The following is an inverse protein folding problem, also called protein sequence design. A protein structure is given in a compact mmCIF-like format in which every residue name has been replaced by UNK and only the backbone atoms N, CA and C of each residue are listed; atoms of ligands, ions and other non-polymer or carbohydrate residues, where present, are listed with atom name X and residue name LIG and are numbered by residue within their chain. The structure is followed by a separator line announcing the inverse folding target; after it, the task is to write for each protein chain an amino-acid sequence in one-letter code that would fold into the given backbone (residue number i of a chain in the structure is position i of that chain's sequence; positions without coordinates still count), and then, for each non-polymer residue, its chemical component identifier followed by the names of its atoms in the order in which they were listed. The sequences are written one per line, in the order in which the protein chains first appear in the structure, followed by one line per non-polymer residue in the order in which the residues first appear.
data_IF_791552079846
#
_entry.id   IF_791552079846
#
_cell.length_a   1.000
_cell.length_b   1.000
_cell.length_c   1.000
_cell.angle_alpha   90.00
_cell.angle_beta   90.00
_cell.angle_gamma   90.00
#
_symmetry.space_group_name_H-M   'P 1'
#
loop_
_entity.id
_entity.type
_entity.pdbx_description
1 polymer ?
#
# COMPACT_ATOMS: atom_id res chain seq x y z
N UNK A 1 -11.44 2.04 -17.91
CA UNK A 1 -10.66 2.61 -17.00
C UNK A 1 -10.04 4.21 -17.46
N UNK A 2 -10.09 5.36 -16.71
CA UNK A 2 -9.93 6.50 -17.25
C UNK A 2 -8.94 6.79 -17.21
N UNK A 3 -8.09 6.89 -18.32
CA UNK A 3 -6.35 7.33 -18.33
C UNK A 3 -6.20 8.93 -18.49
N UNK A 4 -4.86 9.71 -18.11
CA UNK A 4 -4.83 10.83 -17.89
C UNK A 4 -3.69 11.63 -18.74
N UNK A 5 -3.59 10.27 -20.30
CA UNK A 5 -2.71 10.48 -21.19
C UNK A 5 -3.33 12.42 -21.49
N UNK A 6 -4.35 12.35 -22.12
CA UNK A 6 -4.82 13.66 -22.42
C UNK A 6 -4.60 14.78 -21.62
N UNK A 7 -5.13 14.81 -20.11
CA UNK A 7 -4.77 16.11 -19.19
C UNK A 7 -3.50 16.18 -18.94
N UNK A 8 -2.39 15.49 -19.08
CA UNK A 8 -1.15 15.34 -19.01
C UNK A 8 -0.53 16.37 -20.45
N UNK A 9 -0.47 15.56 -21.50
CA UNK A 9 -0.54 16.42 -22.75
C UNK A 9 -0.88 17.78 -23.12
N UNK A 10 -2.19 18.00 -22.67
CA UNK A 10 -2.71 19.00 -22.43
C UNK A 10 -1.76 20.12 -21.50
N UNK A 11 -1.82 19.76 -20.45
CA UNK A 11 -1.01 20.37 -19.38
C UNK A 11 0.46 20.85 -19.66
N UNK A 12 1.36 19.64 -20.41
CA UNK A 12 2.69 20.35 -21.25
C UNK A 12 2.71 20.79 -22.58
N UNK A 13 0.92 21.64 -22.99
CA UNK A 13 1.17 21.96 -24.28
C UNK A 13 1.16 21.42 -25.57
N UNK A 14 1.07 19.89 -25.77
CA UNK A 14 1.38 19.32 -26.37
C UNK A 14 0.53 18.93 -27.24
N UNK A 15 0.33 18.78 -28.79
CA UNK A 15 -0.69 18.44 -29.72
C UNK A 15 -0.20 16.75 -29.45
N UNK A 16 -1.67 15.82 -29.97
CA UNK A 16 -1.53 14.06 -30.27
C UNK A 16 -0.22 14.30 -30.98
N UNK A 17 -0.05 14.83 -31.91
CA UNK A 17 0.40 15.18 -33.10
C UNK A 17 2.33 14.92 -32.61
N UNK A 18 2.63 16.02 -31.60
CA UNK A 18 3.95 16.55 -31.34
C UNK A 18 4.38 15.06 -30.03
N UNK A 19 3.30 15.16 -29.16
CA UNK A 19 3.50 13.84 -28.21
C UNK A 19 3.54 12.08 -29.65
N UNK A 20 3.20 12.29 -30.07
CA UNK A 20 3.22 11.03 -31.23
C UNK A 20 4.91 11.31 -31.73
N UNK A 21 5.28 12.17 -32.31
CA UNK A 21 6.63 12.25 -32.72
C UNK A 21 7.02 11.98 -31.52
N UNK A 22 7.51 12.40 -30.30
CA UNK A 22 8.45 12.05 -28.90
C UNK A 22 8.45 10.38 -28.97
N UNK A 23 7.10 10.06 -28.92
CA UNK A 23 7.07 8.31 -28.97
C UNK A 23 7.24 7.82 -29.82
N UNK A 24 7.90 8.26 -31.14
CA UNK A 24 7.43 7.38 -32.51
C UNK A 24 6.30 6.21 -32.58
N UNK A 25 5.54 7.30 -32.64
CA UNK A 25 3.87 6.56 -32.99
C UNK A 25 3.36 7.57 -33.98
N UNK A 26 1.65 7.41 -33.99
CA UNK A 26 0.82 8.46 -34.66
C UNK A 26 -0.09 8.82 -34.09
N UNK A 27 -0.27 10.51 -34.36
CA UNK A 27 -1.28 10.95 -33.90
C UNK A 27 -2.48 9.90 -33.14
N UNK A 28 -2.59 9.55 -34.16
CA UNK A 28 -4.12 8.77 -34.28
C UNK A 28 -4.04 7.53 -33.08
N UNK A 29 -3.04 6.75 -32.92
CA UNK A 29 -2.56 6.32 -31.96
C UNK A 29 -2.63 6.66 -30.64
N UNK A 30 -2.10 7.86 -30.46
CA UNK A 30 -2.46 8.70 -29.24
C UNK A 30 -3.65 9.04 -28.76
N UNK A 31 -3.97 9.20 -29.66
CA UNK A 31 -5.55 9.66 -29.64
C UNK A 31 -6.68 8.33 -29.16
N UNK A 32 -6.36 7.22 -29.73
CA UNK A 32 -6.71 5.98 -29.40
C UNK A 32 -6.45 5.74 -27.67
N UNK A 33 -5.48 5.63 -27.02
CA UNK A 33 -5.09 5.73 -25.87
C UNK A 33 -5.56 6.40 -25.32
N UNK A 34 -5.67 7.65 -25.28
CA UNK A 34 -6.21 9.05 -24.53
C UNK A 34 -7.78 8.59 -24.31
N UNK A 35 -8.55 7.27 -25.41
CA UNK A 35 -10.05 7.45 -25.31
C UNK A 35 -10.27 6.59 -24.59
N UNK A 36 -9.32 5.59 -24.48
CA UNK A 36 -9.76 3.91 -23.85
C UNK A 36 -10.13 2.63 -24.77
N UNK A 37 -9.57 3.52 -26.63
CA UNK A 37 -9.72 2.71 -27.55
C UNK A 37 -8.70 1.31 -27.33
N UNK A 38 -7.57 1.69 -27.16
CA UNK A 38 -6.72 0.92 -26.94
C UNK A 38 -6.22 0.40 -25.45
N UNK A 39 -5.81 -0.51 -25.47
CA UNK A 39 -5.48 -1.12 -23.99
C UNK A 39 -3.78 -0.15 -23.98
N UNK A 40 -3.74 0.23 -22.60
CA UNK A 40 -2.41 1.19 -22.57
C UNK A 40 -1.28 -0.46 -21.50
N UNK A 41 -0.67 -0.77 -22.45
CA UNK A 41 0.28 -1.47 -21.78
C UNK A 41 1.43 -1.28 -21.51
N UNK A 42 2.69 -1.76 -21.12
CA UNK A 42 3.75 -1.34 -20.04
C UNK A 42 4.54 -0.91 -21.23
N UNK A 43 4.89 -1.19 -22.62
CA UNK A 43 5.90 -0.78 -23.04
C UNK A 43 4.81 1.14 -23.77
N UNK A 44 4.02 1.00 -24.01
CA UNK A 44 2.81 2.42 -23.97
C UNK A 44 2.73 3.21 -22.74
N UNK A 45 2.59 2.60 -21.72
CA UNK A 45 3.13 3.51 -20.32
C UNK A 45 4.67 4.04 -20.64
N UNK A 46 5.58 2.83 -20.66
CA UNK A 46 6.79 3.77 -20.68
C UNK A 46 6.99 4.61 -21.48
N UNK A 47 6.45 4.22 -22.77
CA UNK A 47 6.76 4.88 -24.15
C UNK A 47 6.21 6.65 -23.55
N UNK A 48 5.10 6.29 -23.64
CA UNK A 48 4.14 8.12 -22.91
C UNK A 48 4.52 8.59 -22.15
N UNK A 49 5.28 7.82 -20.80
CA UNK A 49 5.77 8.23 -19.61
C UNK A 49 7.10 9.47 -19.97
N UNK A 50 8.12 8.51 -20.52
CA UNK A 50 9.44 9.17 -21.65
C UNK A 50 8.94 10.56 -21.90
N UNK A 51 7.97 10.45 -22.95
CA UNK A 51 7.51 11.06 -24.22
C UNK A 51 6.54 12.72 -23.23
N UNK A 52 6.28 12.29 -21.83
CA UNK A 52 5.36 13.22 -21.22
C UNK A 52 6.42 13.93 -20.02
N UNK A 53 7.29 12.91 -19.86
CA UNK A 53 7.93 13.65 -18.99
C UNK A 53 7.75 13.61 -17.32
N UNK A 54 7.49 12.00 -16.89
CA UNK A 54 6.47 11.74 -15.98
C UNK A 54 6.51 10.39 -15.76
N UNK A 55 5.96 10.27 -14.52
CA UNK A 55 5.94 8.65 -13.58
C UNK A 55 4.83 8.29 -14.53
N UNK A 56 5.08 6.58 -14.95
CA UNK A 56 4.30 5.83 -15.55
C UNK A 56 3.00 5.68 -15.08
N UNK A 57 3.18 5.43 -13.63
CA UNK A 57 1.96 5.64 -12.69
C UNK A 57 0.81 6.62 -12.91
N UNK A 58 1.63 8.07 -13.12
CA UNK A 58 0.62 9.45 -13.83
C UNK A 58 -0.07 9.02 -14.74
N UNK A 59 0.01 8.08 -15.61
CA UNK A 59 -0.71 8.08 -16.99
C UNK A 59 -2.27 7.19 -16.37
N UNK A 60 -2.29 7.02 -15.28
CA UNK A 60 -3.32 5.99 -14.97
C UNK A 60 -4.36 6.95 -14.27
N UNK A 61 -5.66 7.01 -14.40
CA UNK A 61 -6.43 7.72 -14.00
C UNK A 61 -6.75 8.07 -12.58
N UNK A 62 -6.02 7.99 -11.40
CA UNK A 62 -6.28 8.10 -10.48
C UNK A 62 -5.76 9.87 -10.06
N UNK A 63 -6.89 9.83 -9.54
CA UNK A 63 -6.69 11.58 -9.04
C UNK A 63 -5.48 12.24 -8.26
N UNK A 64 -4.71 12.98 -8.75
CA UNK A 64 -3.48 13.07 -8.23
C UNK A 64 -3.76 14.30 -7.29
N UNK A 65 -4.90 14.40 -7.33
CA UNK A 65 -4.77 15.98 -6.62
C UNK A 65 -5.88 15.89 -5.17
N UNK A 66 -5.08 15.19 -3.89
CA UNK A 66 -5.17 15.70 -2.57
C UNK A 66 -4.04 16.86 -2.22
N UNK A 67 -4.97 17.96 -2.12
CA UNK A 67 -3.36 18.95 -1.31
C UNK A 67 -3.26 18.56 -0.04
N UNK A 68 -2.11 18.46 -0.12
CA UNK A 68 -1.43 17.98 1.35
C UNK A 68 -0.67 16.54 1.05
N UNK A 69 -0.88 15.56 -0.08
CA UNK A 69 -0.18 14.41 -0.30
C UNK A 69 1.44 14.74 -0.37
N UNK A 70 2.21 15.59 0.32
CA UNK A 70 3.43 15.33 0.35
C UNK A 70 3.73 14.14 1.00
N UNK A 71 4.26 12.57 0.23
CA UNK A 71 4.86 11.63 0.92
C UNK A 71 6.34 12.19 1.60
N UNK A 72 5.97 12.59 2.60
CA UNK A 72 6.84 12.50 3.81
C UNK A 72 6.33 11.27 4.73
N UNK A 73 6.87 10.01 4.22
CA UNK A 73 7.43 9.46 5.26
C UNK A 73 8.10 10.31 6.54
N UNK A 74 7.80 10.99 7.11
CA UNK A 74 8.48 11.54 8.14
C UNK A 74 9.37 10.05 9.31
N UNK A 75 10.51 9.81 9.24
CA UNK A 75 10.83 9.03 9.90
C UNK A 75 10.56 9.81 11.28
N UNK A 76 10.17 8.70 11.85
CA UNK A 76 9.90 9.79 13.36
C UNK A 76 9.41 11.24 14.01
N UNK A 77 7.95 11.68 13.60
CA UNK A 77 7.75 12.86 14.23
C UNK A 77 7.89 12.44 15.54
N UNK A 78 8.43 13.45 16.11
CA UNK A 78 8.53 13.67 17.28
C UNK A 78 7.34 13.47 18.08
N UNK A 79 6.97 12.48 19.04
CA UNK A 79 6.59 11.93 19.94
C UNK A 79 6.02 13.90 21.10
N UNK A 80 4.65 13.78 20.98
CA UNK A 80 4.58 15.07 21.97
C UNK A 80 5.18 14.35 22.99
N UNK A 81 5.27 15.79 23.64
CA UNK A 81 6.22 15.82 25.10
C UNK A 81 5.36 15.09 26.09
N UNK A 82 5.51 14.68 26.57
CA UNK A 82 4.77 14.06 27.74
C UNK A 82 4.31 12.16 27.70
N UNK A 83 4.41 11.75 26.74
CA UNK A 83 4.17 10.51 26.36
C UNK A 83 5.66 9.66 26.86
N UNK A 84 5.61 8.80 28.05
CA UNK A 84 6.24 8.00 28.15
C UNK A 84 6.55 6.80 28.19
N UNK A 85 5.26 6.15 27.74
CA UNK A 85 4.93 4.49 27.29
C UNK A 85 5.04 4.06 26.06
N UNK A 86 5.93 2.91 25.97
CA UNK A 86 6.10 2.55 24.86
C UNK A 86 4.52 2.11 24.30
N UNK A 87 4.57 2.01 23.12
CA UNK A 87 3.09 1.51 22.31
C UNK A 87 3.04 0.04 21.52
N UNK A 88 3.38 -0.69 22.40
CA UNK A 88 3.34 -1.94 22.35
C UNK A 88 2.50 -2.98 23.02
N UNK A 89 2.04 -4.07 22.91
CA UNK A 89 1.01 -4.91 22.90
C UNK A 89 1.33 -6.36 22.51
N UNK A 90 0.80 -7.75 22.96
CA UNK A 90 0.95 -8.55 22.76
C UNK A 90 -0.62 -9.05 22.80
N UNK A 91 -1.02 -9.99 22.07
CA UNK A 91 -2.24 -10.32 21.28
C UNK A 91 -2.04 -12.56 21.11
N UNK A 92 -2.87 -13.13 22.01
CA UNK A 92 -2.56 -14.85 22.18
C UNK A 92 -4.12 -15.28 21.81
N UNK A 93 -4.37 -15.26 20.51
CA UNK A 93 -5.72 -15.84 20.09
C UNK A 93 -5.43 -17.92 19.82
N UNK A 94 -6.01 -18.09 20.49
CA UNK A 94 -6.51 -19.97 20.25
C UNK A 94 -8.03 -20.21 19.56
N UNK A 95 -8.09 -20.80 19.04
CA UNK A 95 -9.43 -21.36 18.52
C UNK A 95 -9.17 -23.06 18.37
N UNK A 96 -10.17 -23.47 17.56
CA UNK A 96 -10.02 -24.80 17.64
C UNK A 96 -8.85 -25.18 16.49
N UNK A 97 -8.64 -24.18 15.74
CA UNK A 97 -7.74 -24.33 14.56
C UNK A 97 -7.03 -23.82 14.59
N UNK A 98 -6.01 -22.83 15.47
CA UNK A 98 -4.98 -22.00 15.45
C UNK A 98 -4.47 -22.06 16.86
N UNK A 99 -3.34 -21.80 16.91
CA UNK A 99 -2.63 -20.82 18.19
C UNK A 99 -1.57 -19.84 17.83
N UNK A 100 -1.79 -18.56 18.20
CA UNK A 100 -1.17 -17.52 17.73
C UNK A 100 -0.75 -16.83 18.77
N UNK A 101 0.27 -16.19 18.54
CA UNK A 101 0.94 -14.86 19.80
C UNK A 101 1.51 -14.13 18.52
N UNK A 102 1.37 -12.59 18.96
CA UNK A 102 1.38 -11.63 18.01
C UNK A 102 2.24 -10.97 18.97
N UNK A 103 3.29 -9.67 19.40
CA UNK A 103 3.63 -8.78 20.03
C UNK A 103 3.91 -7.54 18.68
N UNK A 104 3.91 -6.15 18.94
CA UNK A 104 3.77 -5.68 18.07
C UNK A 104 4.59 -4.27 19.40
N UNK A 105 5.58 -3.28 18.21
CA UNK A 105 6.39 -2.09 18.72
C UNK A 105 6.29 -1.35 18.18
N UNK A 106 5.12 -0.44 18.02
CA UNK A 106 4.59 0.71 16.90
C UNK A 106 5.54 1.86 17.03
N UNK A 107 6.74 1.47 18.01
CA UNK A 107 7.36 2.67 18.14
C UNK A 107 9.42 2.18 18.07
N UNK A 108 9.01 1.04 16.92
CA UNK A 108 10.44 -0.05 16.89
C UNK A 108 11.25 0.66 15.73
N UNK A 109 12.05 -0.48 15.62
CA UNK A 109 13.38 -0.12 14.02
C UNK A 109 12.92 -0.74 13.25
N UNK A 110 11.46 -1.80 12.96
CA UNK A 110 11.31 -2.70 11.93
C UNK A 110 12.74 -3.55 12.58
N UNK A 111 12.59 -4.35 13.76
CA UNK A 111 13.12 -5.60 14.10
C UNK A 111 11.50 -6.55 13.75
N UNK A 112 12.13 -7.61 13.16
CA UNK A 112 10.91 -8.82 13.49
C UNK A 112 11.48 -10.31 13.36
N UNK A 113 10.32 -11.17 13.55
CA UNK A 113 10.65 -12.69 14.18
C UNK A 113 9.19 -13.36 13.69
N UNK A 114 9.15 -13.52 12.58
CA UNK A 114 7.57 -14.34 12.01
C UNK A 114 8.04 -15.54 11.86
N UNK A 115 7.30 -16.67 12.23
CA UNK A 115 6.84 -17.54 11.98
C UNK A 115 5.61 -18.49 11.73
N UNK A 116 4.85 -18.58 11.17
CA UNK A 116 3.56 -19.29 10.32
C UNK A 116 3.13 -20.06 10.07
N UNK A 117 4.21 -20.79 9.20
CA UNK A 117 4.45 -22.13 8.90
C UNK A 117 4.03 -21.80 7.26
N UNK A 118 3.51 -20.57 6.92
CA UNK A 118 3.32 -19.95 5.52
C UNK A 118 4.30 -19.33 4.69
N UNK A 119 4.97 -19.67 4.14
CA UNK A 119 6.64 -18.89 3.54
C UNK A 119 6.41 -17.64 3.00
N UNK A 120 5.18 -17.36 2.20
CA UNK A 120 4.85 -15.98 1.85
C UNK A 120 4.48 -15.36 3.05
N UNK A 121 3.29 -15.77 3.20
CA UNK A 121 2.94 -14.73 4.79
C UNK A 121 3.72 -14.18 5.62
N UNK A 122 5.22 -15.29 5.93
CA UNK A 122 6.12 -14.85 6.65
C UNK A 122 7.06 -13.69 6.37
N UNK A 123 7.52 -13.78 4.79
CA UNK A 123 7.72 -12.97 3.67
C UNK A 123 6.90 -11.41 3.81
N UNK A 124 5.70 -11.64 3.13
CA UNK A 124 5.33 -10.32 3.32
C UNK A 124 5.48 -9.40 5.28
N UNK A 125 4.58 -10.20 6.10
CA UNK A 125 4.86 -9.80 7.12
C UNK A 125 5.85 -9.37 7.82
N UNK A 126 7.36 -9.70 7.51
CA UNK A 126 8.71 -9.26 7.80
C UNK A 126 9.16 -7.75 6.83
N UNK A 127 8.37 -8.08 5.53
CA UNK A 127 8.14 -6.62 4.63
C UNK A 127 7.40 -5.57 5.06
N UNK A 128 6.60 -5.95 5.78
CA UNK A 128 5.52 -4.64 6.55
C UNK A 128 6.64 -4.47 7.62
N UNK A 129 7.15 -5.13 8.63
CA UNK A 129 7.54 -4.54 9.67
C UNK A 129 9.15 -3.97 9.36
N UNK A 130 9.65 -4.46 8.22
CA UNK A 130 11.01 -3.96 7.87
C UNK A 130 10.53 -2.23 7.26
N UNK A 131 9.44 -2.18 6.75
CA UNK A 131 9.30 -1.09 5.81
C UNK A 131 8.42 -0.29 6.99
N UNK A 132 7.67 -0.50 7.59
CA UNK A 132 6.63 0.57 8.43
C UNK A 132 7.50 0.55 10.03
N UNK A 133 9.00 0.23 10.42
CA UNK A 133 9.69 0.28 10.96
C UNK A 133 8.61 0.07 12.74
N UNK A 134 7.45 -0.71 12.44
CA UNK A 134 6.93 -1.66 13.20
C UNK A 134 8.06 -2.65 13.53
N UNK A 135 8.48 -2.91 14.92
CA UNK A 135 8.78 -4.21 15.39
C UNK A 135 7.45 -5.22 15.76
N UNK A 136 7.85 -6.38 15.24
CA UNK A 136 6.67 -7.87 15.23
C UNK A 136 7.08 -8.80 15.27
N UNK A 137 6.55 -9.42 16.50
CA UNK A 137 6.52 -10.75 16.59
C UNK A 137 5.27 -11.67 16.19
N UNK A 138 5.67 -12.58 15.92
CA UNK A 138 4.49 -13.59 15.05
C UNK A 138 5.34 -15.20 15.15
N UNK A 139 4.07 -15.92 15.75
CA UNK A 139 4.28 -17.44 16.12
C UNK A 139 2.80 -17.63 16.13
N UNK A 140 2.50 -18.73 15.00
CA UNK A 140 1.83 -19.13 14.82
C UNK A 140 1.59 -20.76 14.51
N UNK A 141 0.68 -21.63 15.22
CA UNK A 141 0.37 -23.08 14.71
C UNK A 141 -1.00 -23.00 14.35
N UNK A 142 -1.41 -23.29 12.87
CA UNK A 142 -2.28 -23.83 12.44
C UNK A 142 -2.69 -25.35 11.70
N UNK A 143 -3.94 -25.38 11.48
CA UNK A 143 -4.26 -26.36 10.38
C UNK A 143 -3.89 -26.63 9.23
N UNK A 144 -2.47 -26.41 8.95
CA UNK A 144 -2.07 -26.29 7.24
C UNK A 144 -2.31 -27.42 6.58
N UNK A 145 -2.39 -28.53 6.65
CA UNK A 145 -3.05 -29.66 6.55
C UNK A 145 -4.43 -29.87 5.57
N UNK A 146 -4.99 -28.74 6.20
CA UNK A 146 -6.48 -28.31 5.96
C UNK A 146 -6.54 -27.84 4.53
N UNK A 147 -5.71 -26.19 4.77
CA UNK A 147 -5.35 -25.13 3.79
C UNK A 147 -4.55 -23.90 4.77
N UNK A 148 -4.45 -22.83 4.12
CA UNK A 148 -3.89 -21.99 4.59
C UNK A 148 -5.14 -20.62 5.49
N UNK A 149 -6.12 -20.81 5.34
CA UNK A 149 -7.44 -19.90 5.39
C UNK A 149 -7.40 -19.30 6.73
N UNK A 150 -7.76 -20.47 7.50
CA UNK A 150 -7.55 -20.18 9.14
C UNK A 150 -6.04 -19.66 9.81
N UNK A 151 -5.22 -19.99 9.41
CA UNK A 151 -4.22 -19.75 9.72
C UNK A 151 -4.13 -17.91 9.71
N UNK A 152 -3.81 -17.42 8.24
CA UNK A 152 -4.06 -16.13 7.09
C UNK A 152 -4.82 -15.41 8.49
N UNK A 153 -6.40 -15.73 8.54
CA UNK A 153 -7.29 -14.91 8.90
C UNK A 153 -7.13 -14.89 10.36
N UNK A 154 -6.77 -15.72 11.37
CA UNK A 154 -6.70 -15.78 12.80
C UNK A 154 -4.90 -14.42 13.17
N UNK A 155 -4.12 -14.97 12.49
CA UNK A 155 -3.16 -14.34 12.22
C UNK A 155 -3.34 -12.77 12.07
N UNK A 156 -3.62 -12.39 10.93
CA UNK A 156 -4.44 -10.93 10.16
C UNK A 156 -5.31 -10.38 11.72
N UNK A 157 -6.11 -11.18 12.13
CA UNK A 157 -7.04 -10.56 13.58
C UNK A 157 -6.37 -10.45 14.51
N UNK A 158 -5.14 -11.24 15.05
CA UNK A 158 -4.37 -10.65 16.19
C UNK A 158 -3.49 -9.52 15.48
N UNK A 159 -2.88 -9.47 14.62
CA UNK A 159 -2.07 -8.33 14.63
C UNK A 159 -2.66 -7.07 14.41
N UNK A 160 -4.10 -7.14 14.18
CA UNK A 160 -5.09 -5.91 13.96
C UNK A 160 -5.80 -5.46 15.49
N UNK A 161 -5.89 -6.46 16.54
CA UNK A 161 -5.85 -6.53 17.66
C UNK A 161 -4.81 -5.69 18.85
N UNK A 162 -3.81 -6.34 17.87
CA UNK A 162 -2.42 -6.06 18.86
C UNK A 162 -1.86 -4.43 18.37
N UNK A 163 -2.40 -3.76 17.22
CA UNK A 163 -1.95 -2.84 16.62
C UNK A 163 -3.18 -1.71 17.29
N UNK A 164 -4.25 -2.46 17.06
CA UNK A 164 -5.30 -1.53 18.10
C UNK A 164 -5.04 -1.47 19.39
N UNK A 165 -4.91 -2.03 20.52
CA UNK A 165 -4.16 -2.51 21.86
C UNK A 165 -3.01 -1.02 22.15
N UNK A 166 -2.10 -1.20 20.98
CA UNK A 166 -0.90 -0.01 21.52
C UNK A 166 -1.02 0.70 20.97
N UNK A 167 -2.49 1.38 19.51
CA UNK A 167 -2.62 2.45 19.83
C UNK A 167 -3.25 3.10 20.73
N UNK A 168 -4.02 2.50 21.91
CA UNK A 168 -4.59 3.01 22.73
C UNK A 168 -5.88 3.97 22.50
N UNK A 169 -5.99 5.02 22.94
CA UNK A 169 -6.98 6.18 22.95
C UNK A 169 -6.89 6.91 22.02
N UNK A 170 -5.82 6.28 20.83
CA UNK A 170 -4.82 6.88 19.61
C UNK A 170 -5.02 8.64 19.67
N UNK A 171 -4.69 9.30 20.81
CA UNK A 171 -4.67 10.64 21.02
C UNK A 171 -3.19 11.11 20.61
N UNK A 172 -3.05 11.97 19.50
CA UNK A 172 -1.67 12.74 19.02
C UNK A 172 -1.36 11.77 17.80
N UNK A 173 -1.91 10.44 17.47
CA UNK A 173 -1.58 9.85 16.13
C UNK A 173 -2.16 10.96 14.66
N UNK A 174 -1.04 10.47 13.39
CA UNK A 174 -1.47 11.19 12.13
C UNK A 174 -2.60 9.74 11.82
N UNK A 175 -3.98 10.09 12.18
CA UNK A 175 -5.00 9.57 11.61
C UNK A 175 -5.06 9.04 10.48
N UNK A 176 -4.93 9.39 8.93
CA UNK A 176 -5.15 9.32 7.70
C UNK A 176 -3.72 9.05 6.93
N UNK A 177 -3.34 8.19 6.12
CA UNK A 177 -2.49 7.69 5.28
C UNK A 177 -3.08 7.23 4.29
N UNK A 178 -2.72 7.84 2.99
CA UNK A 178 -2.54 7.56 1.75
C UNK A 178 -0.86 7.16 0.93
N UNK A 179 -1.12 5.82 0.64
CA UNK A 179 0.20 5.47 -0.28
C UNK A 179 -0.19 4.67 -1.34
N UNK A 180 0.71 5.08 -2.36
CA UNK A 180 0.88 4.79 -3.57
C UNK A 180 2.49 3.40 -3.96
N UNK A 181 2.30 2.42 -4.28
CA UNK A 181 3.56 1.42 -4.35
C UNK A 181 3.82 0.84 -5.55
N UNK A 182 4.51 1.22 -6.49
CA UNK A 182 4.63 0.65 -7.41
C UNK A 182 5.78 -1.02 -7.46
N UNK A 183 5.66 -1.71 -8.16
CA UNK A 183 6.06 -2.81 -8.06
C UNK A 183 6.32 -3.08 -9.65
N UNK A 184 7.13 -3.64 -10.63
CA UNK A 184 7.00 -3.87 -12.00
C UNK A 184 5.37 -3.21 -12.48
N UNK A 185 4.69 -4.34 -13.05
CA UNK A 185 3.65 -3.43 -13.55
C UNK A 185 2.45 -3.03 -12.82
N UNK A 186 2.91 -3.45 -11.56
CA UNK A 186 1.58 -3.12 -10.59
C UNK A 186 1.92 -1.94 -9.82
N UNK A 187 1.07 -1.37 -9.79
CA UNK A 187 0.50 -0.11 -8.77
C UNK A 187 -0.53 -0.45 -7.64
N UNK A 188 -0.21 -0.51 -6.06
CA UNK A 188 -0.57 -0.80 -5.27
C UNK A 188 -1.03 0.76 -4.62
N UNK A 189 -2.44 1.24 -4.73
CA UNK A 189 -2.95 2.18 -3.32
C UNK A 189 -3.71 1.85 -2.29
N UNK A 190 -3.00 2.11 -1.35
CA UNK A 190 -3.70 2.39 -0.43
C UNK A 190 -3.88 3.37 0.53
N UNK A 191 -5.49 3.70 0.86
CA UNK A 191 -5.60 4.64 2.18
C UNK A 191 -6.44 3.94 3.32
N UNK A 192 -5.93 4.79 4.31
CA UNK A 192 -6.06 4.80 5.73
C UNK A 192 -6.94 5.69 6.45
N UNK A 193 -7.90 5.66 7.23
CA UNK A 193 -8.11 6.27 7.95
C UNK A 193 -8.66 4.93 9.52
N UNK A 194 -7.58 5.60 10.38
CA UNK A 194 -7.77 5.45 11.93
C UNK A 194 -9.55 5.65 12.89
N UNK A 195 -10.19 5.30 12.55
CA UNK A 195 -11.44 5.99 12.84
C UNK A 195 -11.86 4.72 14.22
N UNK A 196 -11.29 4.07 14.26
CA UNK A 196 -12.13 3.09 15.08
C UNK A 196 -13.35 2.52 14.88
N UNK A 197 -14.40 2.68 13.20
CA UNK A 197 -15.43 2.18 12.54
C UNK A 197 -14.65 1.56 11.40
N UNK A 198 -14.89 -0.02 11.82
CA UNK A 198 -14.17 -0.87 10.44
C UNK A 198 -15.14 -0.37 9.48
N UNK A 199 -14.21 -0.42 8.04
CA UNK A 199 -14.59 -0.17 7.06
C UNK A 199 -13.44 -0.95 5.63
N UNK A 200 -14.48 -1.69 4.72
CA UNK A 200 -12.99 -2.11 3.90
C UNK A 200 -13.94 -1.65 2.74
N UNK A 201 -13.01 -1.10 1.68
CA UNK A 201 -13.36 -0.99 0.36
C UNK A 201 -11.99 -1.67 -0.17
N UNK A 202 -12.53 -2.82 -1.13
CA UNK A 202 -11.56 -3.81 -2.01
C UNK A 202 -11.83 -3.40 -3.39
N UNK A 203 -10.80 -3.45 -4.22
CA UNK A 203 -10.90 -2.93 -5.35
C UNK A 203 -9.62 -3.70 -6.06
N UNK A 204 -9.55 -4.66 -5.90
CA UNK A 204 -8.25 -5.50 -6.82
C UNK A 204 -8.85 -6.80 -7.64
N UNK A 205 -8.65 -6.36 -8.62
CA UNK A 205 -8.39 -7.56 -9.95
C UNK A 205 -7.13 -8.58 -9.90
N UNK A 206 -7.51 -9.55 -9.80
CA UNK A 206 -5.97 -10.22 -10.22
C UNK A 206 -6.38 -11.28 -11.42
#
# INVERSE_FOLDING_TARGET
MTNRIQALRKQKGLSQQALAKRIGTSGQQVGNLEAGRRKLTQDWMERLAAGLECCPADLLGFPLNFPGARSTALPNAPRPPGVTTMRTATIERKTRETQIRVTVNLDGGGEYSVSTGIGFLDHMLEQLSRHSLIDLEVEAKGDLHIDFHHTNEDTAIAIGEAVSQALGDRAGITRYGDVRIPMDETLTRVTLDISNRPYLIWQVEF
#
